data_IF_201112669869
#
_entry.id   IF_201112669869
#
_cell.length_a   1.000
_cell.length_b   1.000
_cell.length_c   1.000
_cell.angle_alpha   90.00
_cell.angle_beta   90.00
_cell.angle_gamma   90.00
#
_symmetry.space_group_name_H-M   'P 1'
#
loop_
_entity.id
_entity.type
_entity.pdbx_description
1 polymer ?
#
# COMPACT_ATOMS: atom_id res chain seq x y z
N UNK A 1 -20.57 -17.05 -14.85
CA UNK A 1 -19.51 -17.71 -13.51
C UNK A 1 -18.49 -17.33 -14.59
N UNK A 2 -17.34 -16.69 -13.83
CA UNK A 2 -16.67 -16.08 -13.12
C UNK A 2 -16.17 -14.81 -13.54
N UNK A 3 -15.72 -13.65 -12.51
CA UNK A 3 -14.82 -13.35 -11.98
C UNK A 3 -14.63 -11.82 -12.42
N UNK A 4 -15.39 -10.91 -12.41
CA UNK A 4 -14.97 -9.40 -13.09
C UNK A 4 -13.90 -8.59 -11.86
N UNK A 5 -12.46 -9.37 -11.67
CA UNK A 5 -11.89 -8.85 -10.51
C UNK A 5 -10.06 -8.45 -10.91
N UNK A 6 -10.18 -7.35 -11.85
CA UNK A 6 -9.09 -6.66 -11.54
C UNK A 6 -9.27 -5.07 -12.43
N UNK A 7 -9.19 -4.29 -12.49
CA UNK A 7 -9.00 -3.32 -12.74
C UNK A 7 -8.28 -2.60 -13.27
N UNK A 8 -6.88 -3.43 -13.15
CA UNK A 8 -5.64 -2.60 -13.69
C UNK A 8 -5.28 -4.31 -15.05
N UNK A 9 -6.16 -4.93 -15.00
CA UNK A 9 -5.63 -5.89 -15.86
C UNK A 9 -6.03 -5.54 -17.37
N UNK A 10 -7.12 -5.27 -17.32
CA UNK A 10 -8.04 -4.42 -18.95
C UNK A 10 -7.28 -3.01 -19.58
N UNK A 11 -6.18 -2.87 -18.57
CA UNK A 11 -5.29 -1.31 -18.85
C UNK A 11 -3.68 -2.09 -19.41
N UNK A 12 -3.24 -2.85 -19.13
CA UNK A 12 -2.15 -3.67 -18.95
C UNK A 12 -1.76 -3.34 -20.54
N UNK A 13 -2.47 -3.79 -21.18
CA UNK A 13 -2.22 -3.43 -22.81
C UNK A 13 -2.09 -2.24 -23.13
N UNK A 14 -2.36 -1.17 -22.68
CA UNK A 14 -2.57 0.12 -23.00
C UNK A 14 -1.46 1.03 -22.56
N UNK A 15 -0.41 0.53 -21.49
CA UNK A 15 0.17 0.73 -20.85
C UNK A 15 1.53 0.68 -20.88
N UNK A 16 2.43 1.62 -21.81
CA UNK A 16 4.65 1.20 -21.76
C UNK A 16 4.40 0.35 -21.27
N UNK A 17 5.75 -0.46 -20.85
CA UNK A 17 6.82 -1.43 -20.61
C UNK A 17 7.14 -0.53 -18.90
N UNK A 18 7.06 0.98 -19.23
CA UNK A 18 7.83 1.70 -18.25
C UNK A 18 7.01 2.08 -17.40
N UNK A 19 5.71 2.53 -17.64
CA UNK A 19 4.31 2.58 -17.27
C UNK A 19 4.43 1.87 -16.07
N UNK A 20 3.85 -0.05 -16.89
CA UNK A 20 4.10 -1.03 -15.77
C UNK A 20 5.03 -1.01 -14.54
N UNK A 21 6.59 -1.25 -15.13
CA UNK A 21 6.86 -1.24 -14.01
C UNK A 21 6.82 -0.40 -13.15
N UNK A 22 6.89 1.17 -13.19
CA UNK A 22 6.00 2.05 -12.18
C UNK A 22 4.92 1.77 -11.22
N UNK A 23 4.03 0.80 -12.31
CA UNK A 23 2.97 0.86 -11.27
C UNK A 23 3.24 -0.41 -10.12
N UNK A 24 3.68 -1.66 -10.89
CA UNK A 24 4.30 -2.44 -10.23
C UNK A 24 4.32 -2.74 -8.82
N UNK A 25 5.42 -1.68 -8.75
CA UNK A 25 6.38 -0.95 -7.39
C UNK A 25 5.38 -0.47 -6.41
N UNK A 26 4.49 0.74 -7.34
CA UNK A 26 3.94 1.61 -6.72
C UNK A 26 2.71 0.81 -5.76
N UNK A 27 1.87 -0.07 -6.62
CA UNK A 27 1.29 -0.94 -6.06
C UNK A 27 2.02 -2.15 -5.52
N UNK A 28 2.92 -2.58 -5.11
CA UNK A 28 3.26 -3.88 -4.48
C UNK A 28 3.20 -3.41 -2.86
N UNK A 29 2.91 -2.19 -1.89
CA UNK A 29 2.97 -2.14 -1.03
C UNK A 29 1.65 -2.56 -0.08
N UNK A 30 1.05 -3.06 0.87
CA UNK A 30 -0.07 -3.18 1.99
C UNK A 30 -0.13 -1.51 2.66
N UNK A 31 -0.18 -0.88 2.08
CA UNK A 31 -0.81 0.66 2.73
C UNK A 31 -1.88 0.81 2.36
N UNK A 32 -3.38 -0.16 2.88
CA UNK A 32 -4.56 -0.33 3.24
C UNK A 32 -5.23 -0.10 4.87
N UNK A 33 -6.17 0.03 4.67
CA UNK A 33 -6.63 0.48 5.86
C UNK A 33 -6.57 -0.78 6.71
N UNK A 34 -7.33 -2.14 5.71
CA UNK A 34 -7.10 -3.91 6.52
C UNK A 34 -5.86 -3.86 6.94
N UNK A 35 -4.66 -3.93 6.32
CA UNK A 35 -3.34 -3.92 6.68
C UNK A 35 -2.94 -3.06 7.93
N UNK A 36 -3.18 -2.03 7.62
CA UNK A 36 -2.80 -0.81 8.96
C UNK A 36 -3.51 -1.28 10.14
N UNK A 37 -4.65 -1.38 10.12
CA UNK A 37 -5.85 -1.69 11.26
C UNK A 37 -5.37 -3.20 11.59
N UNK A 38 -5.14 -4.13 10.80
CA UNK A 38 -4.56 -5.25 11.56
C UNK A 38 -3.46 -5.64 12.25
N UNK A 39 -2.08 -4.51 11.81
CA UNK A 39 -1.27 -4.14 12.67
C UNK A 39 -1.36 -3.48 14.05
N UNK A 40 -2.52 -2.18 13.89
CA UNK A 40 -2.80 -1.57 15.50
C UNK A 40 -3.60 -2.79 16.18
N UNK A 41 -4.50 -3.56 15.72
CA UNK A 41 -4.87 -4.22 16.76
C UNK A 41 -3.73 -5.35 17.51
N UNK A 42 -3.39 -6.09 16.41
CA UNK A 42 -2.26 -6.65 17.24
C UNK A 42 -1.24 -6.36 17.81
N UNK A 43 -0.99 -4.33 17.84
CA UNK A 43 0.38 -3.73 18.98
C UNK A 43 -0.88 -3.05 19.84
N UNK A 44 -1.57 -3.17 19.55
CA UNK A 44 -3.21 -2.53 21.01
C UNK A 44 -2.89 -3.89 21.52
N UNK A 45 -2.98 -5.36 21.21
CA UNK A 45 -3.48 -6.34 22.16
C UNK A 45 -2.05 -6.55 23.12
N UNK A 46 -0.39 -6.57 22.50
CA UNK A 46 0.68 -6.84 22.85
C UNK A 46 0.56 -5.50 23.85
N UNK A 47 0.36 -4.32 23.66
CA UNK A 47 0.92 -3.26 24.93
C UNK A 47 -0.73 -2.76 25.11
N UNK A 48 -1.57 -2.85 25.85
CA UNK A 48 -2.73 -2.21 26.24
C UNK A 48 -2.55 -1.29 26.51
N UNK A 49 -1.56 -1.04 27.59
CA UNK A 49 -1.58 0.09 28.20
C UNK A 49 -0.75 1.50 27.41
N UNK A 50 -0.71 1.82 26.04
CA UNK A 50 -0.65 2.27 25.03
C UNK A 50 -1.12 2.10 23.66
N UNK A 51 -2.90 1.54 24.04
CA UNK A 51 -3.61 1.71 22.86
C UNK A 51 -4.21 2.56 22.03
N UNK A 52 -3.91 3.60 23.13
CA UNK A 52 -4.78 4.99 22.56
C UNK A 52 -3.60 5.24 21.77
N UNK A 53 -2.42 5.43 22.08
CA UNK A 53 -1.37 6.23 21.31
C UNK A 53 -1.53 5.36 19.93
N UNK A 54 -1.36 3.55 20.20
CA UNK A 54 -1.36 3.64 18.32
C UNK A 54 -2.09 3.69 17.81
N UNK A 55 -3.30 3.41 18.50
CA UNK A 55 -4.71 4.14 17.72
C UNK A 55 -4.35 4.79 17.40
N UNK A 56 -3.94 6.19 17.52
CA UNK A 56 -3.78 7.79 16.99
C UNK A 56 -3.11 7.62 16.15
N UNK A 57 -1.67 6.70 15.91
CA UNK A 57 -1.05 6.62 15.09
C UNK A 57 -1.17 6.25 13.74
N UNK A 58 -2.67 5.09 13.64
CA UNK A 58 -3.07 4.71 12.37
C UNK A 58 -3.07 5.61 10.97
N UNK A 59 -3.50 6.30 11.20
CA UNK A 59 -3.49 7.47 9.99
C UNK A 59 -2.58 7.73 9.69
N UNK A 60 -1.23 8.14 10.39
CA UNK A 60 -0.43 8.29 10.53
C UNK A 60 0.86 7.67 9.46
N UNK A 61 0.72 6.61 9.95
CA UNK A 61 0.94 5.36 9.28
C UNK A 61 0.53 5.03 7.96
N UNK A 62 -0.46 5.14 7.59
CA UNK A 62 -1.43 4.66 6.74
C UNK A 62 -0.80 5.71 5.55
N UNK A 63 -0.58 7.03 5.54
CA UNK A 63 0.06 7.77 5.07
C UNK A 63 1.11 7.94 4.89
N UNK A 64 2.49 7.36 5.71
CA UNK A 64 3.52 7.14 5.86
C UNK A 64 4.07 5.79 4.27
N UNK A 65 2.88 5.08 4.59
CA UNK A 65 3.11 3.69 4.10
C UNK A 65 2.74 4.07 2.44
N UNK A 66 1.71 4.61 2.50
CA UNK A 66 1.35 5.18 0.59
C UNK A 66 2.82 6.14 0.40
N UNK A 67 3.04 6.75 1.11
CA UNK A 67 4.32 7.35 0.92
C UNK A 67 5.35 6.60 0.43
N UNK A 68 5.90 6.12 0.96
CA UNK A 68 7.28 5.29 0.91
C UNK A 68 6.92 4.32 -0.44
N UNK A 69 5.20 3.73 -0.67
CA UNK A 69 5.10 3.10 -2.02
C UNK A 69 5.20 3.98 -3.34
N UNK A 70 4.88 5.17 -2.93
CA UNK A 70 4.71 6.34 -4.32
C UNK A 70 6.61 6.55 -4.81
N UNK A 71 7.44 6.86 -3.60
CA UNK A 71 8.77 6.85 -3.50
C UNK A 71 9.71 5.87 -4.26
N UNK A 72 8.95 4.45 -3.99
CA UNK A 72 9.19 2.97 -4.50
C UNK A 72 9.26 3.11 -6.11
N UNK A 73 7.89 3.68 -6.65
CA UNK A 73 7.62 3.49 -8.01
C UNK A 73 8.80 4.91 -8.60
N UNK A 74 8.31 5.79 -7.99
CA UNK A 74 9.76 6.70 -8.29
C UNK A 74 10.51 6.38 -8.56
N UNK A 75 11.65 5.66 -7.81
CA UNK A 75 12.67 5.17 -7.61
C UNK A 75 13.03 4.42 -8.77
N UNK A 76 11.80 3.28 -9.21
CA UNK A 76 12.15 2.78 -10.51
C UNK A 76 12.02 3.39 -11.32
N UNK A 77 11.45 4.88 -11.65
CA UNK A 77 11.00 5.37 -12.87
C UNK A 77 12.69 6.21 -12.80
N UNK A 78 13.07 6.14 -12.14
CA UNK A 78 14.38 7.15 -12.57
C UNK A 78 15.58 6.14 -13.01
N UNK A 79 15.32 4.78 -12.48
CA UNK A 79 16.64 4.24 -13.19
C UNK A 79 16.39 3.06 -13.63
N UNK A 80 15.00 3.29 -14.61
CA UNK A 80 14.56 2.49 -15.81
C UNK A 80 14.58 3.96 -16.57
#
# INVERSE_FOLDING_TARGET
MEGNHICLSEKIDSLSEKSLAILTFALSGFANFGAAGSIVAMLSEMVPERKRLIQGLMMKALVGATMVNLLNGAIVALFI
#
